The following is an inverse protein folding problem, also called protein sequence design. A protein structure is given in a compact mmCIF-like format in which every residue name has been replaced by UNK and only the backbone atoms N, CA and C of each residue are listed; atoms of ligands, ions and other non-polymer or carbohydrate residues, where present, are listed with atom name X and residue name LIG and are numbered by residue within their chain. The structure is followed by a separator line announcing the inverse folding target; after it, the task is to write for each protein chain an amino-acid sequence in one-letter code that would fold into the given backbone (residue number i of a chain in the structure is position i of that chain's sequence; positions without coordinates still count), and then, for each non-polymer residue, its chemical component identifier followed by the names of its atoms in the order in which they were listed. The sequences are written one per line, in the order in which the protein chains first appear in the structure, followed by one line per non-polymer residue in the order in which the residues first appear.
data_IF_503683886892
#
_entry.id   IF_503683886892
#
_cell.length_a   1.000
_cell.length_b   1.000
_cell.length_c   1.000
_cell.angle_alpha   90.00
_cell.angle_beta   90.00
_cell.angle_gamma   90.00
#
_symmetry.space_group_name_H-M   'P 1'
#
loop_
_entity.id
_entity.type
_entity.pdbx_description
1 polymer ?
#
# COMPACT_ATOMS: atom_id res chain seq x y z
N UNK A 1 12.29 20.95 -17.84
CA UNK A 1 11.38 20.72 -16.99
C UNK A 1 9.93 21.48 -16.99
N UNK A 2 8.96 21.13 -16.78
CA UNK A 2 7.62 22.06 -17.50
C UNK A 2 6.87 22.27 -15.64
N UNK A 3 6.96 23.47 -16.18
CA UNK A 3 6.07 23.45 -15.02
C UNK A 3 5.20 24.70 -16.01
N UNK A 4 4.25 25.17 -15.34
CA UNK A 4 3.12 25.70 -16.36
C UNK A 4 2.09 26.40 -15.83
N UNK A 5 2.10 28.04 -15.68
CA UNK A 5 1.75 29.12 -14.83
C UNK A 5 0.22 29.24 -15.59
N UNK A 6 -0.79 29.75 -14.76
CA UNK A 6 -2.30 29.99 -15.33
C UNK A 6 -2.43 30.91 -14.32
N UNK A 7 -2.77 32.08 -15.44
CA UNK A 7 -3.76 33.19 -14.96
C UNK A 7 -5.15 33.14 -14.01
N UNK A 8 -5.46 33.64 -12.97
CA UNK A 8 -7.09 33.64 -13.28
C UNK A 8 -7.67 32.43 -12.95
N UNK A 9 -7.26 31.39 -12.48
CA UNK A 9 -7.81 29.91 -12.38
C UNK A 9 -8.70 29.73 -12.68
N UNK A 10 -9.60 30.02 -11.33
CA UNK A 10 -10.41 29.78 -10.42
C UNK A 10 -11.75 30.87 -10.84
N UNK A 11 -12.93 30.40 -11.45
CA UNK A 11 -14.03 31.40 -11.50
C UNK A 11 -14.43 32.29 -9.76
N UNK A 12 -14.65 33.42 -10.25
CA UNK A 12 -15.77 33.76 -9.00
C UNK A 12 -16.66 33.05 -8.38
N UNK A 13 -17.11 32.40 -8.44
CA UNK A 13 -17.94 31.51 -7.86
C UNK A 13 -17.46 29.99 -6.39
N UNK A 14 -16.41 29.56 -7.91
CA UNK A 14 -15.42 28.69 -7.19
C UNK A 14 -14.39 29.49 -6.08
N UNK A 15 -13.99 30.83 -6.66
CA UNK A 15 -13.44 31.11 -5.30
C UNK A 15 -14.12 31.77 -4.18
N UNK A 16 -14.88 31.76 -4.06
CA UNK A 16 -16.22 32.29 -2.73
C UNK A 16 -16.45 31.61 -1.97
N UNK A 17 -16.76 29.91 -2.68
CA UNK A 17 -16.90 28.93 -2.05
C UNK A 17 -15.35 28.57 -1.40
N UNK A 18 -14.40 28.23 -2.02
CA UNK A 18 -12.85 28.14 -1.39
C UNK A 18 -12.49 29.27 -0.13
N UNK A 19 -12.94 30.53 -0.45
CA UNK A 19 -12.88 31.27 0.53
C UNK A 19 -13.47 31.13 1.63
N UNK A 20 -14.74 30.70 1.66
CA UNK A 20 -16.06 30.17 2.35
C UNK A 20 -14.72 28.91 3.64
N UNK A 21 -14.60 28.26 3.15
CA UNK A 21 -13.49 27.27 4.14
C UNK A 21 -12.52 28.00 4.87
N UNK A 22 -12.04 29.13 4.56
CA UNK A 22 -11.30 29.68 5.05
C UNK A 22 -11.47 31.04 5.70
N UNK A 23 -12.66 30.97 6.39
CA UNK A 23 -13.41 31.68 7.38
C UNK A 23 -12.92 31.05 9.02
N UNK A 24 -13.29 30.21 9.20
CA UNK A 24 -12.81 29.20 9.99
C UNK A 24 -11.61 28.21 9.91
N UNK A 25 -10.45 28.07 9.45
CA UNK A 25 -9.60 27.05 9.28
C UNK A 25 -9.27 25.97 10.25
N UNK A 26 -9.42 24.98 10.21
CA UNK A 26 -8.71 23.88 11.27
C UNK A 26 -7.06 23.67 10.92
N UNK A 27 -6.70 24.80 11.30
CA UNK A 27 -5.21 24.38 10.98
C UNK A 27 -4.13 23.61 11.95
N UNK A 28 -3.34 22.94 11.51
CA UNK A 28 -2.47 21.46 11.93
C UNK A 28 -1.71 22.08 11.81
N UNK A 29 -0.45 22.37 12.33
CA UNK A 29 1.16 22.15 12.11
C UNK A 29 1.94 21.04 11.92
N UNK A 30 2.25 20.92 10.97
CA UNK A 30 2.57 19.36 10.09
C UNK A 30 4.35 19.73 10.38
N UNK A 31 5.13 18.85 10.58
CA UNK A 31 6.11 18.73 10.49
C UNK A 31 6.66 18.35 9.34
N UNK A 32 7.56 18.65 8.40
CA UNK A 32 8.44 18.15 7.51
C UNK A 32 9.06 16.53 7.82
N UNK A 33 9.01 16.03 6.62
CA UNK A 33 9.68 14.85 7.06
C UNK A 33 11.16 14.56 6.58
N UNK A 34 11.81 15.70 6.48
CA UNK A 34 13.16 16.59 6.65
C UNK A 34 13.26 16.99 8.68
N UNK A 35 14.32 16.75 8.76
CA UNK A 35 14.92 17.37 10.32
C UNK A 35 15.23 18.90 10.58
N UNK A 36 14.65 19.55 8.97
CA UNK A 36 14.82 21.04 9.56
C UNK A 36 13.34 21.13 9.53
N UNK A 37 13.42 22.21 10.63
CA UNK A 37 11.79 23.21 11.39
C UNK A 37 11.11 24.08 10.44
N UNK A 38 10.84 23.47 9.42
CA UNK A 38 9.42 23.74 8.31
C UNK A 38 8.08 23.85 9.14
N UNK A 39 8.01 25.01 9.90
CA UNK A 39 7.08 24.94 10.56
C UNK A 39 5.59 25.52 9.86
N UNK A 40 5.21 24.43 8.71
CA UNK A 40 3.92 25.11 7.76
C UNK A 40 2.61 24.32 8.36
N UNK A 41 1.64 25.44 8.47
CA UNK A 41 0.44 24.90 8.94
C UNK A 41 -0.42 24.37 7.43
N UNK A 42 -1.46 23.17 7.96
CA UNK A 42 -2.02 22.54 7.00
C UNK A 42 -3.36 22.55 7.14
N UNK A 43 -4.36 22.59 6.02
CA UNK A 43 -5.66 22.41 6.57
C UNK A 43 -6.31 21.53 5.67
N UNK A 44 -6.50 20.28 5.69
CA UNK A 44 -6.64 19.14 4.74
C UNK A 44 -8.57 19.80 4.64
N UNK A 45 -8.39 18.98 3.41
CA UNK A 45 -9.92 19.51 2.96
C UNK A 45 -10.05 18.13 2.24
N UNK A 46 -9.56 16.77 1.74
CA UNK A 46 -9.31 15.91 1.21
C UNK A 46 -11.05 15.06 1.23
N UNK A 47 -11.49 15.47 2.50
CA UNK A 47 -12.95 14.66 2.73
C UNK A 47 -14.15 15.18 2.62
N UNK A 48 -14.19 16.53 1.95
CA UNK A 48 -14.65 17.72 1.66
C UNK A 48 -15.60 17.06 0.19
N UNK A 49 -16.34 17.13 -0.01
CA UNK A 49 -17.39 16.57 -1.42
C UNK A 49 -17.13 17.53 -2.45
N UNK A 50 -17.12 18.54 -2.13
CA UNK A 50 -16.96 19.95 -3.22
C UNK A 50 -15.66 20.12 -3.82
N UNK A 51 -14.42 19.80 -2.79
CA UNK A 51 -12.98 19.28 -3.40
C UNK A 51 -12.70 18.36 -4.28
N UNK A 52 -13.35 17.42 -3.71
CA UNK A 52 -13.02 15.64 -4.31
C UNK A 52 -13.96 15.47 -5.50
N UNK A 53 -14.54 16.45 -6.13
CA UNK A 53 -15.46 16.45 -7.13
C UNK A 53 -15.40 17.21 -8.05
N UNK A 54 -16.99 18.29 -7.82
CA UNK A 54 -16.53 19.42 -8.04
C UNK A 54 -15.42 20.24 -8.81
N UNK A 55 -14.78 20.52 -7.66
CA UNK A 55 -13.56 21.24 -7.76
C UNK A 55 -12.39 20.76 -8.70
N UNK A 56 -12.65 19.17 -8.60
CA UNK A 56 -11.69 18.18 -8.94
C UNK A 56 -12.24 18.32 -10.14
N UNK A 57 -13.09 18.14 -10.93
CA UNK A 57 -13.44 17.75 -12.67
C UNK A 57 -13.26 19.19 -12.88
N UNK A 58 -13.52 20.55 -12.53
CA UNK A 58 -12.84 21.73 -12.85
C UNK A 58 -11.45 21.34 -13.18
N UNK A 59 -10.25 21.10 -12.30
CA UNK A 59 -9.06 21.62 -12.26
C UNK A 59 -9.05 20.41 -13.35
N UNK A 60 -9.23 19.54 -13.82
CA UNK A 60 -9.35 18.48 -14.75
C UNK A 60 -9.63 19.26 -16.27
N UNK A 61 -10.95 19.65 -16.13
CA UNK A 61 -11.34 20.08 -17.41
C UNK A 61 -10.35 21.65 -17.67
N UNK A 62 -9.96 22.52 -17.08
CA UNK A 62 -8.96 23.39 -16.84
C UNK A 62 -7.40 22.73 -17.37
N UNK A 63 -7.04 21.75 -16.89
CA UNK A 63 -5.95 21.56 -17.65
C UNK A 63 -6.08 20.12 -18.87
N UNK A 64 -7.27 19.83 -19.34
CA UNK A 64 -7.24 19.25 -20.26
C UNK A 64 -6.29 17.48 -19.93
N UNK A 65 -7.04 17.21 -19.14
CA UNK A 65 -6.53 16.09 -17.52
C UNK A 65 -7.53 15.62 -17.00
N UNK A 66 -7.23 14.22 -16.88
CA UNK A 66 -7.96 13.07 -15.93
C UNK A 66 -6.91 12.76 -14.94
N UNK A 67 -6.85 13.37 -13.89
CA UNK A 67 -6.06 13.43 -12.74
C UNK A 67 -6.86 12.91 -12.20
N UNK A 68 -7.11 11.86 -11.02
CA UNK A 68 -7.41 11.50 -10.04
C UNK A 68 -7.11 12.25 -8.84
N UNK A 69 -7.85 12.79 -7.53
CA UNK A 69 -7.12 13.17 -6.00
C UNK A 69 -6.37 12.04 -6.00
N UNK A 70 -5.28 12.32 -5.14
CA UNK A 70 -4.92 12.40 -4.06
C UNK A 70 -4.94 12.31 -2.92
N UNK A 71 -4.90 14.17 -2.87
CA UNK A 71 -5.29 14.92 -1.86
C UNK A 71 -5.22 16.18 -2.08
N UNK A 72 -5.92 16.93 -1.35
CA UNK A 72 -6.03 18.88 -1.58
C UNK A 72 -6.21 18.93 -0.06
N UNK A 73 -5.60 19.91 0.38
CA UNK A 73 -5.31 20.91 1.22
C UNK A 73 -4.83 22.33 1.11
N UNK A 74 -5.56 23.28 2.27
CA UNK A 74 -4.71 24.54 1.82
C UNK A 74 -3.16 24.52 3.12
N UNK A 75 -2.49 25.29 2.38
CA UNK A 75 -0.91 25.70 3.17
C UNK A 75 -1.08 26.77 3.74
N UNK A 76 -0.81 27.00 5.05
CA UNK A 76 -0.89 28.31 5.84
C UNK A 76 0.65 28.67 6.32
N UNK A 77 1.41 30.04 5.50
CA UNK A 77 2.44 30.23 6.14
C UNK A 77 2.61 31.51 6.67
N UNK A 78 3.06 31.22 8.21
CA UNK A 78 3.18 32.71 8.93
C UNK A 78 4.41 33.65 8.44
N UNK A 79 4.82 34.33 8.77
CA UNK A 79 5.77 35.48 9.02
C UNK A 79 7.43 34.52 9.40
N UNK A 80 8.22 33.75 8.80
CA UNK A 80 9.65 33.53 8.76
C UNK A 80 9.42 31.85 8.98
N UNK A 81 8.33 31.31 8.70
CA UNK A 81 7.90 30.07 8.35
C UNK A 81 8.15 29.43 7.06
N UNK A 82 9.22 29.80 6.17
CA UNK A 82 9.74 29.07 4.90
C UNK A 82 9.75 27.12 5.27
N UNK A 83 9.12 26.85 3.79
CA UNK A 83 9.15 25.77 3.51
C UNK A 83 10.70 25.16 3.46
N UNK A 84 11.33 23.55 3.56
CA UNK A 84 12.00 23.11 3.15
C UNK A 84 11.99 22.39 1.48
N UNK A 85 13.25 21.93 1.21
CA UNK A 85 13.09 21.83 0.06
C UNK A 85 12.52 20.23 -0.17
N UNK A 86 11.84 19.81 -0.77
CA UNK A 86 11.07 18.55 -1.01
C UNK A 86 10.23 18.53 -2.22
N UNK A 87 10.43 17.08 -2.61
CA UNK A 87 9.80 16.58 -3.67
C UNK A 87 8.32 16.36 -3.25
N UNK A 88 7.24 16.56 -3.69
CA UNK A 88 5.56 16.00 -2.90
C UNK A 88 5.54 14.10 -3.59
N UNK A 89 5.62 13.92 -4.60
CA UNK A 89 5.67 12.83 -4.93
C UNK A 89 6.55 12.31 -6.33
N UNK A 90 6.65 11.02 -6.92
CA UNK A 90 7.54 10.49 -7.87
C UNK A 90 6.71 10.23 -9.01
N UNK A 91 5.63 10.09 -9.09
CA UNK A 91 4.48 9.66 -10.06
C UNK A 91 3.33 10.91 -10.14
N UNK A 92 3.27 11.91 -9.62
CA UNK A 92 1.98 12.77 -9.88
C UNK A 92 2.61 14.66 -9.96
N UNK A 93 1.71 15.05 -10.12
CA UNK A 93 1.25 16.21 -10.29
C UNK A 93 0.74 17.31 -9.05
N UNK A 94 1.60 17.93 -8.94
CA UNK A 94 1.20 19.55 -8.05
C UNK A 94 0.19 20.51 -8.50
N UNK A 95 -0.82 21.03 -8.51
CA UNK A 95 -1.84 21.99 -8.51
C UNK A 95 -1.42 22.79 -7.42
N UNK A 96 -1.19 23.97 -7.76
CA UNK A 96 -0.81 24.89 -6.53
C UNK A 96 -1.72 26.14 -6.95
N UNK A 97 -2.52 26.83 -6.16
CA UNK A 97 -3.32 28.04 -6.50
C UNK A 97 -3.07 29.14 -5.03
N UNK A 98 -2.60 30.07 -5.78
CA UNK A 98 -2.60 30.91 -4.70
C UNK A 98 -3.81 31.95 -4.27
N UNK A 99 -4.04 32.06 -3.12
CA UNK A 99 -5.38 31.96 -2.67
C UNK A 99 -5.65 33.94 -1.70
N UNK A 100 -4.14 34.33 -1.55
CA UNK A 100 -4.19 35.95 -0.65
C UNK A 100 -4.64 36.99 -1.78
N UNK A 101 -5.89 37.66 -1.60
CA UNK A 101 -5.96 39.06 -2.32
C UNK A 101 -5.01 40.37 -2.00
N UNK A 102 -4.58 41.12 -2.85
CA UNK A 102 -3.65 41.75 -2.24
C UNK A 102 -2.27 41.72 -2.14
N UNK A 103 -1.41 41.21 -2.56
CA UNK A 103 0.05 40.77 -1.96
C UNK A 103 0.48 41.44 -3.16
N UNK A 104 1.02 42.16 -2.14
CA UNK A 104 2.64 43.27 -2.52
C UNK A 104 3.24 42.36 -3.11
N UNK A 105 4.10 42.57 -4.27
CA UNK A 105 5.11 42.26 -4.88
C UNK A 105 6.88 42.46 -4.16
N UNK A 106 6.29 43.36 -3.10
CA UNK A 106 7.72 43.51 -2.09
C UNK A 106 7.36 42.52 -0.97
N UNK A 107 6.27 41.14 -0.54
CA UNK A 107 6.08 40.62 0.60
C UNK A 107 7.32 39.48 0.52
N UNK A 108 7.63 38.68 -1.11
CA UNK A 108 8.02 37.79 -1.30
C UNK A 108 6.49 36.70 -1.52
N UNK A 109 7.29 35.48 -0.47
CA UNK A 109 6.41 34.38 -0.57
C UNK A 109 6.04 33.44 -1.65
N UNK A 110 7.03 33.54 -2.54
CA UNK A 110 7.84 32.84 -3.58
C UNK A 110 7.21 31.25 -3.65
N UNK A 111 7.07 30.81 -4.62
CA UNK A 111 7.49 28.96 -4.63
C UNK A 111 8.66 28.99 -5.55
N UNK A 112 9.59 28.15 -5.19
CA UNK A 112 10.87 28.17 -6.03
C UNK A 112 11.26 26.30 -6.14
N UNK A 113 11.48 26.35 -7.76
CA UNK A 113 11.83 25.13 -8.15
C UNK A 113 13.49 25.14 -8.27
N UNK A 114 14.13 24.11 -7.68
CA UNK A 114 15.27 23.55 -8.32
C UNK A 114 15.51 22.95 -9.86
N UNK A 115 16.18 23.33 -10.87
CA UNK A 115 16.14 22.70 -12.26
C UNK A 115 17.26 21.72 -11.70
N UNK A 116 17.26 20.24 -12.58
CA UNK A 116 18.20 19.98 -12.60
C UNK A 116 19.90 20.19 -12.81
N UNK A 117 20.20 21.72 -13.54
CA UNK A 117 21.16 22.61 -13.83
C UNK A 117 21.77 23.17 -12.20
N UNK A 118 20.72 22.94 -11.44
CA UNK A 118 21.12 23.84 -9.79
C UNK A 118 20.20 25.66 -10.43
N UNK A 119 19.77 25.98 -11.45
CA UNK A 119 19.11 26.78 -11.70
C UNK A 119 17.70 26.61 -10.63
N UNK A 120 17.52 27.83 -10.16
CA UNK A 120 16.20 27.78 -9.16
C UNK A 120 15.45 28.87 -10.09
N UNK A 121 14.32 28.67 -10.15
CA UNK A 121 13.36 29.33 -10.71
C UNK A 121 11.99 29.43 -9.60
N UNK A 122 11.47 30.88 -10.12
CA UNK A 122 10.66 31.27 -8.71
C UNK A 122 9.57 31.43 -9.22
N UNK A 123 7.93 31.67 -8.81
CA UNK A 123 6.87 31.30 -9.01
C UNK A 123 5.99 32.31 -7.85
N UNK A 124 6.01 34.20 -8.28
CA UNK A 124 5.10 34.84 -7.55
C UNK A 124 3.73 34.39 -7.16
N UNK A 125 3.36 34.45 -5.85
CA UNK A 125 2.21 34.46 -5.07
C UNK A 125 1.51 35.39 -5.51
N UNK A 126 0.31 35.54 -6.82
CA UNK A 126 -0.82 36.30 -7.16
C UNK A 126 -1.65 35.80 -7.65
N UNK A 127 -2.55 36.40 -6.70
CA UNK A 127 -4.07 35.80 -6.30
C UNK A 127 -4.83 35.11 -7.39
N UNK A 128 -4.95 34.65 -7.47
CA UNK A 128 -5.97 33.54 -8.21
C UNK A 128 -4.74 32.72 -9.40
N UNK A 129 -3.57 33.13 -9.41
CA UNK A 129 -2.67 32.57 -10.34
C UNK A 129 -2.44 30.80 -9.80
N UNK A 130 -2.24 29.81 -10.45
CA UNK A 130 -2.16 28.94 -10.28
C UNK A 130 -0.91 28.21 -10.79
N UNK A 131 0.31 27.33 -9.98
CA UNK A 131 1.51 26.46 -10.77
C UNK A 131 1.36 25.04 -11.18
N UNK A 132 1.56 24.61 -12.06
CA UNK A 132 1.03 23.01 -12.06
C UNK A 132 2.30 22.49 -12.41
N UNK A 133 2.92 21.40 -11.90
CA UNK A 133 4.79 20.87 -11.96
C UNK A 133 4.32 19.12 -11.32
N UNK A 134 5.38 18.58 -12.06
CA UNK A 134 5.53 17.21 -11.52
C UNK A 134 5.90 17.14 -10.52
N UNK A 135 5.14 16.62 -9.38
CA UNK A 135 5.60 15.75 -8.08
C UNK A 135 7.02 15.67 -7.83
N UNK A 136 7.89 14.98 -8.69
CA UNK A 136 9.22 14.75 -8.14
C UNK A 136 10.06 15.93 -8.74
N UNK A 137 9.57 17.16 -8.98
CA UNK A 137 10.46 18.68 -8.93
C UNK A 137 10.47 18.69 -7.52
N UNK A 138 11.96 19.18 -7.44
CA UNK A 138 12.62 19.64 -5.78
C UNK A 138 11.79 21.29 -5.93
N UNK A 139 11.29 21.72 -5.00
CA UNK A 139 10.65 22.08 -5.20
C UNK A 139 10.33 23.41 -3.52
N UNK A 140 9.90 24.37 -2.76
CA UNK A 140 9.89 25.03 -1.63
C UNK A 140 8.51 26.04 -1.38
N UNK A 141 7.77 26.13 -0.82
CA UNK A 141 6.99 27.63 -0.65
C UNK A 141 7.81 28.56 0.01
N UNK A 142 7.92 29.66 0.29
CA UNK A 142 8.71 30.64 0.98
C UNK A 142 7.68 31.36 2.08
N UNK A 143 7.87 31.47 3.40
CA UNK A 143 6.61 32.47 3.71
C UNK A 143 6.61 34.14 3.27
N UNK A 144 5.60 35.08 3.26
CA UNK A 144 6.21 36.26 3.38
C UNK A 144 7.30 37.16 4.11
N UNK A 145 8.29 37.51 3.67
CA UNK A 145 9.14 38.15 4.11
C UNK A 145 8.87 39.03 5.26
N UNK A 146 7.56 40.11 5.39
CA UNK A 146 7.60 41.24 5.99
C UNK A 146 7.00 41.02 7.25
N UNK A 147 7.35 41.20 8.11
CA UNK A 147 6.56 41.23 9.77
C UNK A 147 5.35 41.47 9.18
N UNK A 148 3.96 41.64 10.19
CA UNK A 148 2.68 42.08 9.95
C UNK A 148 1.97 41.98 8.82
N UNK A 149 2.51 41.00 7.89
CA UNK A 149 1.56 40.78 6.50
C UNK A 149 0.64 39.22 6.90
N UNK A 150 -0.37 39.23 5.86
CA UNK A 150 -1.31 37.92 6.71
C UNK A 150 -0.47 36.46 6.35
N UNK A 151 -1.06 35.45 7.02
CA UNK A 151 -0.64 34.24 6.45
C UNK A 151 -0.45 33.88 4.95
N UNK A 152 0.63 33.29 4.48
CA UNK A 152 0.48 33.48 2.99
C UNK A 152 -0.25 31.84 2.94
N UNK A 153 -1.45 31.93 1.77
CA UNK A 153 -2.25 30.97 1.86
C UNK A 153 -2.10 30.31 0.56
N UNK A 154 -1.82 29.15 0.14
CA UNK A 154 -2.23 28.66 -0.91
C UNK A 154 -2.83 26.84 -1.04
N UNK A 155 -4.08 26.74 -1.83
CA UNK A 155 -4.79 25.75 -2.36
C UNK A 155 -4.34 24.56 -3.23
N UNK A 156 -3.23 23.51 -2.92
CA UNK A 156 -2.81 22.56 -3.31
C UNK A 156 -3.64 21.50 -3.47
N UNK A 157 -3.58 20.60 -4.80
CA UNK A 157 -4.23 19.32 -5.11
C UNK A 157 -2.67 18.72 -5.68
N UNK A 158 -2.79 17.29 -4.99
CA UNK A 158 -2.02 16.19 -5.17
C UNK A 158 -2.71 15.20 -6.07
N UNK A 159 -2.15 15.16 -7.50
CA UNK A 159 -2.57 14.87 -8.69
C UNK A 159 -2.31 13.64 -9.55
N UNK A 160 -3.07 12.32 -9.46
CA UNK A 160 -2.26 11.46 -10.05
C UNK A 160 -2.52 11.14 -10.96
N UNK A 161 -2.06 10.64 -12.29
CA UNK A 161 -2.50 10.74 -13.96
C UNK A 161 -3.38 9.17 -13.62
N UNK A 162 -4.63 9.60 -14.17
CA UNK A 162 -5.52 8.29 -14.53
C UNK A 162 -5.08 7.33 -15.85
N UNK A 163 -4.30 6.54 -15.52
CA UNK A 163 -3.46 5.48 -16.84
C UNK A 163 -4.20 4.90 -17.36
N UNK A 164 -6.08 5.20 -17.63
CA UNK A 164 -6.89 4.81 -18.57
C UNK A 164 -6.91 6.08 -19.80
N UNK A 165 -6.35 7.07 -20.04
CA UNK A 165 -6.92 7.87 -20.94
C UNK A 165 -5.63 8.15 -21.65
N UNK A 166 -3.97 7.51 -21.36
CA UNK A 166 -3.00 8.16 -22.55
C UNK A 166 -3.35 6.75 -23.75
N UNK A 167 -4.33 6.87 -23.85
CA UNK A 167 -4.53 6.23 -25.44
C UNK A 167 -5.03 6.82 -26.63
N UNK A 168 -4.51 8.05 -26.96
CA UNK A 168 -3.66 8.15 -28.78
C UNK A 168 -2.60 8.87 -28.74
N UNK A 169 -2.07 8.67 -29.77
CA UNK A 169 -0.37 7.91 -30.44
C UNK A 169 0.48 7.44 -30.13
N UNK A 170 0.36 5.84 -29.56
CA UNK A 170 1.66 5.22 -29.64
C UNK A 170 0.98 4.02 -30.57
N UNK A 171 1.92 4.26 -31.83
CA UNK A 171 2.07 3.03 -32.98
C UNK A 171 1.96 1.99 -32.09
N UNK A 172 1.18 0.79 -32.95
CA UNK A 172 1.20 -0.34 -32.00
C UNK A 172 2.34 -1.67 -32.60
N UNK A 173 3.36 -1.22 -31.32
CA UNK A 173 4.34 -2.27 -31.10
C UNK A 173 4.10 -3.32 -31.52
N UNK A 174 4.36 -4.30 -32.92
CA UNK A 174 4.21 -5.49 -33.21
C UNK A 174 3.81 -6.59 -32.23
N UNK A 175 2.84 -7.23 -32.11
CA UNK A 175 2.55 -8.01 -31.34
C UNK A 175 3.20 -8.88 -31.05
N UNK A 176 4.33 -8.85 -30.08
CA UNK A 176 5.24 -10.07 -29.20
C UNK A 176 4.56 -11.29 -29.25
N UNK A 177 3.98 -12.37 -29.89
CA UNK A 177 3.53 -13.31 -29.49
C UNK A 177 3.55 -14.50 -28.27
N UNK A 178 3.79 -13.61 -27.12
CA UNK A 178 3.44 -14.08 -25.84
C UNK A 178 1.95 -13.73 -25.02
N UNK A 179 1.14 -14.69 -25.18
CA UNK A 179 0.08 -14.19 -23.96
C UNK A 179 0.42 -13.30 -22.87
N UNK A 180 -0.80 -12.55 -22.82
CA UNK A 180 0.34 -11.44 -21.86
C UNK A 180 -0.52 -12.44 -20.55
N UNK A 181 0.45 -12.66 -19.83
CA UNK A 181 0.65 -13.36 -18.35
C UNK A 181 -0.65 -13.06 -17.86
N UNK A 182 -1.38 -14.28 -17.06
CA UNK A 182 -2.72 -14.28 -15.93
C UNK A 182 -2.52 -13.45 -15.28
N UNK A 183 -1.01 -13.28 -14.45
CA UNK A 183 -0.64 -12.26 -13.49
C UNK A 183 -0.89 -10.52 -13.57
N UNK A 184 -0.85 -10.81 -15.39
CA UNK A 184 -0.77 -8.84 -15.93
C UNK A 184 -2.20 -8.57 -15.74
N UNK A 185 -3.33 -9.10 -15.58
CA UNK A 185 -4.99 -9.08 -15.20
C UNK A 185 -5.12 -9.16 -13.76
N UNK A 186 -4.56 -9.23 -13.26
CA UNK A 186 -5.08 -8.96 -11.77
C UNK A 186 -4.94 -7.90 -11.05
N UNK A 187 -5.90 -7.18 -10.82
CA UNK A 187 -5.66 -5.69 -10.22
C UNK A 187 -4.80 -6.09 -8.93
N UNK A 188 -4.37 -5.04 -8.66
CA UNK A 188 -3.71 -5.15 -7.18
C UNK A 188 -3.97 -3.38 -6.88
N UNK A 189 -4.24 -3.96 -5.58
CA UNK A 189 -4.64 -2.60 -4.62
C UNK A 189 -3.72 -2.51 -3.12
N UNK A 190 -3.47 -1.19 -3.13
CA UNK A 190 -2.55 -1.03 -1.79
C UNK A 190 -3.35 -0.50 -0.71
N UNK A 191 -3.22 -1.23 0.04
CA UNK A 191 -3.46 -0.92 1.52
C UNK A 191 -2.43 -0.22 2.51
N UNK A 192 -2.49 0.80 2.78
CA UNK A 192 -1.20 1.52 3.07
C UNK A 192 -2.20 1.67 5.11
N UNK A 193 -1.18 1.04 6.38
CA UNK A 193 -1.27 0.92 7.59
C UNK A 193 0.09 1.97 7.72
N UNK A 194 -0.39 3.11 9.04
CA UNK A 194 0.70 3.79 10.08
C UNK A 194 2.33 2.99 9.90
N UNK A 195 2.74 2.26 9.27
CA UNK A 195 4.14 1.48 9.52
C UNK A 195 3.71 0.20 8.34
N UNK A 196 2.89 0.09 8.07
CA UNK A 196 2.92 -1.21 6.98
C UNK A 196 2.39 -0.76 5.41
N UNK A 197 3.24 -1.25 4.43
CA UNK A 197 2.40 -1.80 3.36
C UNK A 197 1.63 -3.12 3.04
N UNK A 198 0.80 -3.08 3.08
CA UNK A 198 -0.25 -4.26 2.68
C UNK A 198 -0.82 -4.47 1.83
N UNK A 199 -0.46 -5.43 0.59
CA UNK A 199 -0.74 -5.30 -0.86
C UNK A 199 -2.03 -6.13 -1.02
N UNK A 200 -2.88 -6.05 -1.83
CA UNK A 200 -4.01 -7.03 -2.38
C UNK A 200 -4.50 -7.24 -3.32
N UNK A 201 -4.66 -8.47 -3.94
CA UNK A 201 -5.04 -8.37 -5.38
C UNK A 201 -6.30 -9.24 -5.52
N UNK A 202 -7.68 -9.60 -6.34
CA UNK A 202 -8.57 -10.11 -6.47
C UNK A 202 -8.18 -11.17 -7.92
N UNK A 203 -8.54 -12.47 -7.18
CA UNK A 203 -8.04 -13.20 -8.73
C UNK A 203 -9.52 -13.97 -8.93
N UNK A 204 -9.95 -13.69 -10.73
CA UNK A 204 -11.13 -14.73 -11.51
C UNK A 204 -11.03 -15.96 -10.67
N UNK A 205 -12.48 -16.14 -10.51
CA UNK A 205 -13.38 -17.31 -10.20
C UNK A 205 -12.73 -18.57 -10.78
N UNK A 206 -12.49 -18.35 -12.44
CA UNK A 206 -11.98 -19.76 -13.16
C UNK A 206 -10.78 -19.79 -12.11
N UNK A 207 -10.04 -19.48 -12.06
CA UNK A 207 -8.13 -19.56 -11.28
C UNK A 207 -8.88 -19.38 -10.31
N UNK A 208 -9.61 -19.45 -9.59
CA UNK A 208 -9.97 -19.67 -8.12
C UNK A 208 -10.58 -21.10 -7.75
N UNK A 209 -11.11 -20.92 -9.31
CA UNK A 209 -11.67 -23.06 -9.05
C UNK A 209 -10.86 -23.75 -9.69
N UNK A 210 -9.75 -23.53 -10.84
CA UNK A 210 -8.21 -24.28 -10.57
C UNK A 210 -7.90 -25.06 -9.53
N UNK A 211 -7.76 -23.69 -8.54
CA UNK A 211 -7.07 -23.95 -7.51
C UNK A 211 -7.54 -24.67 -6.45
N UNK A 212 -8.46 -24.47 -6.01
CA UNK A 212 -9.43 -25.48 -5.69
C UNK A 212 -9.42 -26.97 -6.19
N UNK A 213 -9.48 -27.06 -7.10
CA UNK A 213 -9.41 -28.61 -7.88
C UNK A 213 -7.91 -29.33 -7.62
N UNK A 214 -6.64 -28.47 -7.64
CA UNK A 214 -5.65 -28.97 -7.46
C UNK A 214 -5.24 -29.45 -5.73
N UNK A 215 -5.98 -28.49 -4.67
CA UNK A 215 -5.96 -28.12 -3.28
C UNK A 215 -6.78 -29.80 -3.32
N UNK A 216 -7.65 -29.82 -3.62
CA UNK A 216 -8.93 -31.55 -3.20
C UNK A 216 -8.45 -32.83 -3.67
N UNK A 217 -7.14 -32.35 -4.80
CA UNK A 217 -6.66 -33.46 -5.22
C UNK A 217 -5.36 -34.40 -4.29
N UNK A 218 -4.72 -32.72 -3.67
CA UNK A 218 -3.76 -32.55 -3.17
C UNK A 218 -4.13 -33.40 -1.36
N UNK A 219 -5.69 -32.84 -1.07
CA UNK A 219 -6.40 -33.46 0.32
C UNK A 219 -6.34 -34.79 0.12
N UNK A 220 -6.57 -35.36 -1.06
CA UNK A 220 -6.51 -37.09 -0.80
C UNK A 220 -5.14 -37.50 -1.06
N UNK A 221 -4.11 -37.06 -1.66
CA UNK A 221 -3.10 -38.12 -1.40
C UNK A 221 -2.15 -37.38 -0.96
N UNK A 222 -2.06 -36.44 -0.38
CA UNK A 222 -1.05 -35.52 0.81
C UNK A 222 -0.89 -36.02 2.12
N UNK A 223 0.78 -35.80 2.44
CA UNK A 223 0.59 -35.52 3.56
C UNK A 223 0.75 -34.43 4.29
N UNK A 224 -0.31 -34.33 5.47
CA UNK A 224 -0.31 -33.08 6.39
C UNK A 224 0.44 -32.52 7.20
N UNK A 225 0.66 -31.45 7.18
CA UNK A 225 1.95 -30.64 7.89
C UNK A 225 0.93 -30.12 9.26
N UNK A 226 -0.23 -30.31 9.45
CA UNK A 226 -0.89 -29.69 10.43
C UNK A 226 -0.01 -30.11 11.80
N UNK A 227 0.52 -31.08 11.79
CA UNK A 227 1.12 -31.68 13.11
C UNK A 227 2.38 -30.93 13.81
N UNK A 228 2.80 -30.34 12.79
CA UNK A 228 3.74 -29.39 13.17
C UNK A 228 3.67 -27.73 13.27
N UNK A 229 2.64 -27.84 13.14
CA UNK A 229 1.91 -26.36 13.58
C UNK A 229 1.25 -26.29 15.18
N UNK A 230 1.20 -25.03 15.68
CA UNK A 230 0.93 -24.61 17.13
C UNK A 230 -0.92 -24.10 16.46
N UNK A 231 -1.81 -24.81 18.07
CA UNK A 231 -3.01 -24.17 17.96
C UNK A 231 -3.43 -25.40 17.46
N UNK A 232 -5.22 -25.32 17.36
CA UNK A 232 -5.99 -26.07 16.95
C UNK A 232 -5.75 -27.11 15.93
N UNK A 233 -5.55 -26.56 14.90
CA UNK A 233 -5.34 -27.73 13.88
C UNK A 233 -4.62 -28.57 13.95
N UNK A 234 -3.68 -28.41 15.27
CA UNK A 234 -3.26 -29.98 15.63
C UNK A 234 -3.74 -31.06 15.79
N UNK A 235 -5.19 -30.74 16.29
CA UNK A 235 -5.85 -31.65 17.35
C UNK A 235 -6.90 -32.12 16.60
N UNK A 236 -7.20 -31.38 15.53
CA UNK A 236 -8.21 -31.82 14.19
C UNK A 236 -8.15 -32.69 13.24
N UNK A 237 -8.21 -34.29 13.13
CA UNK A 237 -8.26 -34.58 12.05
C UNK A 237 -8.75 -34.66 10.41
N UNK A 238 -9.72 -33.62 10.47
CA UNK A 238 -10.60 -33.11 9.68
C UNK A 238 -9.34 -32.04 8.64
N UNK A 239 -8.80 -31.01 9.80
CA UNK A 239 -7.69 -29.69 9.69
C UNK A 239 -6.75 -30.25 9.01
N UNK A 240 -6.45 -29.84 7.37
CA UNK A 240 -5.02 -30.32 7.26
C UNK A 240 -4.11 -29.13 6.51
N UNK A 241 -2.76 -28.99 6.81
CA UNK A 241 -1.86 -28.07 5.78
C UNK A 241 -1.47 -28.91 4.90
N UNK A 242 -1.34 -28.74 3.77
CA UNK A 242 -0.74 -29.41 2.93
C UNK A 242 -0.05 -28.95 1.78
N UNK A 243 1.03 -29.05 1.30
CA UNK A 243 2.31 -28.56 0.75
C UNK A 243 1.46 -28.79 -1.19
N UNK A 244 1.93 -27.71 -1.91
CA UNK A 244 2.12 -27.99 -3.27
C UNK A 244 3.54 -28.50 -3.67
N UNK A 245 3.70 -29.38 -4.49
CA UNK A 245 4.92 -29.62 -5.30
C UNK A 245 5.27 -28.72 -6.12
N UNK A 246 6.03 -27.82 -5.84
CA UNK A 246 6.76 -27.00 -6.99
C UNK A 246 7.48 -27.21 -8.03
N UNK A 247 7.62 -28.50 -8.02
CA UNK A 247 8.16 -29.12 -9.28
C UNK A 247 7.16 -29.32 -10.79
N UNK A 248 5.85 -29.73 -10.30
CA UNK A 248 5.03 -30.43 -11.09
C UNK A 248 4.78 -29.13 -11.87
N UNK A 249 4.03 -29.42 -12.98
CA UNK A 249 3.02 -28.33 -13.71
C UNK A 249 2.46 -26.98 -13.15
N UNK A 250 1.61 -27.72 -12.31
CA UNK A 250 0.58 -26.72 -11.70
C UNK A 250 1.82 -25.85 -10.32
N UNK A 251 2.27 -26.57 -9.35
CA UNK A 251 3.06 -25.87 -8.56
C UNK A 251 4.08 -25.10 -9.08
N UNK A 252 5.15 -24.91 -10.77
CA UNK A 252 5.33 -24.21 -12.18
C UNK A 252 4.80 -23.09 -11.94
N UNK A 253 3.42 -23.55 -12.57
CA UNK A 253 2.36 -22.34 -13.13
C UNK A 253 2.26 -21.15 -11.67
N UNK A 254 1.35 -22.04 -10.43
CA UNK A 254 1.16 -21.06 -9.58
C UNK A 254 2.27 -20.25 -9.02
N UNK A 255 3.70 -20.99 -8.89
CA UNK A 255 4.74 -19.91 -8.71
C UNK A 255 5.43 -19.11 -9.58
N UNK A 256 5.05 -19.41 -11.11
CA UNK A 256 5.15 -17.88 -11.85
C UNK A 256 3.93 -17.01 -11.59
N UNK A 257 2.73 -17.67 -11.47
CA UNK A 257 2.12 -16.14 -11.54
C UNK A 257 2.12 -15.73 -9.51
N UNK A 258 2.89 -16.01 -8.73
CA UNK A 258 2.51 -15.13 -7.33
C UNK A 258 4.03 -14.52 -7.48
N UNK A 259 5.15 -15.66 -8.22
CA UNK A 259 5.93 -14.16 -8.52
C UNK A 259 5.99 -13.11 -8.93
N UNK A 260 5.17 -13.33 -10.33
CA UNK A 260 4.65 -12.20 -10.86
C UNK A 260 4.11 -10.78 -10.22
N UNK A 261 3.55 -11.47 -8.92
CA UNK A 261 2.38 -10.43 -7.71
C UNK A 261 3.41 -9.90 -6.45
N UNK A 262 4.17 -10.81 -6.62
CA UNK A 262 5.56 -10.53 -5.81
C UNK A 262 6.56 -9.64 -6.08
N UNK A 263 6.62 -9.24 -7.15
CA UNK A 263 7.53 -8.28 -7.95
C UNK A 263 6.56 -7.19 -8.10
N UNK A 264 5.93 -7.48 -8.44
CA UNK A 264 4.56 -6.15 -8.74
C UNK A 264 4.28 -5.13 -7.49
N UNK A 265 3.98 -5.99 -6.07
CA UNK A 265 4.34 -5.57 -4.64
C UNK A 265 5.52 -5.02 -4.33
N UNK A 266 6.66 -5.38 -4.58
CA UNK A 266 7.74 -4.86 -4.74
C UNK A 266 8.36 -3.57 -5.14
N UNK A 267 8.00 -3.45 -6.53
CA UNK A 267 8.12 -2.55 -7.50
C UNK A 267 6.95 -0.75 -7.43
N UNK A 268 5.87 -1.45 -7.34
CA UNK A 268 4.74 -1.10 -7.62
C UNK A 268 4.11 -0.30 -6.41
N UNK A 269 4.07 -0.87 -4.93
CA UNK A 269 3.62 -0.15 -3.69
C UNK A 269 5.03 -0.34 -3.26
N UNK A 270 6.35 -1.08 -2.96
CA UNK A 270 7.07 -0.34 -1.70
C UNK A 270 8.75 0.03 -3.02
N UNK A 271 8.61 0.55 -4.21
CA UNK A 271 9.36 1.24 -5.07
C UNK A 271 11.20 0.32 -5.02
N UNK A 272 10.73 -1.04 -4.26
CA UNK A 272 11.87 -1.29 -4.49
C UNK A 272 12.37 -2.50 -5.04
N UNK A 273 14.09 -2.29 -6.00
CA UNK A 273 14.28 -3.53 -6.89
C UNK A 273 14.50 -4.48 -6.65
N UNK A 274 13.49 -5.68 -6.37
CA UNK A 274 14.04 -6.71 -5.74
C UNK A 274 13.18 -7.38 -6.92
N UNK A 275 13.59 -8.81 -6.64
CA UNK A 275 12.96 -9.52 -7.45
C UNK A 275 12.41 -10.97 -6.05
N UNK A 276 11.12 -11.17 -6.36
CA UNK A 276 10.44 -11.88 -5.56
C UNK A 276 10.75 -14.08 -6.28
N UNK A 277 10.77 -14.57 -5.44
CA UNK A 277 10.97 -15.55 -5.42
C UNK A 277 10.11 -16.81 -4.69
N UNK A 278 8.95 -17.25 -5.36
CA UNK A 278 8.01 -18.28 -4.49
C UNK A 278 8.50 -19.67 -4.27
N UNK A 279 9.02 -19.35 -2.97
CA UNK A 279 9.42 -21.23 -2.76
C UNK A 279 8.57 -22.01 -2.20
N UNK A 280 7.74 -21.63 -1.43
CA UNK A 280 6.83 -22.74 -1.30
C UNK A 280 5.13 -21.91 -1.18
N UNK A 281 4.50 -22.97 -1.12
CA UNK A 281 2.48 -22.71 -1.61
C UNK A 281 2.23 -23.83 -0.45
N UNK A 282 0.84 -23.65 0.05
CA UNK A 282 0.44 -24.84 1.35
C UNK A 282 -0.85 -23.94 0.83
N UNK A 283 -1.82 -25.46 0.90
CA UNK A 283 -3.48 -24.87 1.22
C UNK A 283 -3.41 -25.58 3.20
N UNK A 284 -4.54 -24.66 3.19
CA UNK A 284 -5.02 -24.55 4.50
C UNK A 284 -6.51 -24.50 4.90
N UNK A 285 -6.53 -26.15 5.52
CA UNK A 285 -8.47 -26.99 5.40
C UNK A 285 -8.52 -26.30 7.06
N UNK A 286 -9.29 -25.72 7.41
CA UNK A 286 -9.94 -25.15 8.64
C UNK A 286 -11.21 -25.63 9.02
N UNK A 287 -11.57 -25.56 9.69
CA UNK A 287 -12.78 -26.72 9.96
C UNK A 287 -13.50 -25.79 11.64
N UNK A 288 -14.53 -25.87 11.91
CA UNK A 288 -15.57 -25.17 13.31
C UNK A 288 -14.63 -25.24 14.02
N UNK A 289 -14.08 -24.00 14.87
CA UNK A 289 -13.16 -24.14 16.38
C UNK A 289 -11.64 -23.98 15.60
N UNK A 290 -11.15 -24.37 14.50
CA UNK A 290 -10.08 -24.09 14.01
C UNK A 290 -9.48 -23.02 13.54
N UNK A 291 -8.03 -22.23 14.50
CA UNK A 291 -7.48 -21.05 14.32
C UNK A 291 -6.02 -21.34 14.10
N UNK A 292 -5.52 -20.26 13.53
CA UNK A 292 -3.97 -19.77 13.62
C UNK A 292 -3.62 -18.70 14.71
N UNK A 293 -2.77 -19.03 15.41
CA UNK A 293 -2.50 -18.41 16.53
C UNK A 293 -1.35 -17.27 16.19
N UNK A 294 -0.99 -16.10 16.40
CA UNK A 294 -0.44 -14.75 16.18
C UNK A 294 0.86 -15.56 16.01
N UNK A 295 1.29 -15.37 14.98
CA UNK A 295 3.22 -15.92 13.95
C UNK A 295 3.27 -14.99 12.73
N UNK A 296 4.19 -15.36 12.50
CA UNK A 296 5.25 -14.52 11.38
C UNK A 296 5.91 -15.84 11.07
N UNK A 297 6.35 -15.22 9.34
CA UNK A 297 6.69 -16.64 8.59
C UNK A 297 8.38 -16.40 8.71
N UNK A 298 9.32 -18.04 8.41
CA UNK A 298 10.61 -17.63 8.04
C UNK A 298 10.63 -17.53 6.66
N UNK A 299 12.07 -16.95 6.27
CA UNK A 299 12.23 -17.10 4.84
C UNK A 299 13.93 -17.47 4.74
N UNK A 300 14.60 -18.03 3.54
CA UNK A 300 15.72 -18.24 3.61
C UNK A 300 17.00 -17.06 3.43
N UNK A 301 16.18 -15.88 2.51
CA UNK A 301 16.67 -14.45 2.68
C UNK A 301 16.57 -13.44 3.75
N UNK A 302 17.03 -12.37 3.89
CA UNK A 302 17.03 -12.18 5.08
C UNK A 302 15.68 -10.82 4.99
N UNK A 303 15.21 -10.42 3.82
CA UNK A 303 14.12 -9.92 3.43
C UNK A 303 13.40 -10.86 3.13
N UNK A 304 11.70 -10.98 2.96
CA UNK A 304 11.14 -12.18 2.44
C UNK A 304 9.79 -11.43 2.83
N UNK A 305 8.49 -12.39 1.73
CA UNK A 305 6.90 -12.01 2.00
C UNK A 305 6.34 -12.78 2.13
N UNK A 306 5.10 -12.68 2.41
CA UNK A 306 4.31 -13.79 2.68
C UNK A 306 3.09 -12.94 2.51
N UNK A 307 2.34 -14.18 2.03
CA UNK A 307 1.14 -13.78 1.33
C UNK A 307 0.05 -15.12 1.64
N UNK A 308 -1.33 -15.05 1.17
CA UNK A 308 -2.64 -15.72 1.55
C UNK A 308 -3.46 -15.17 0.53
N UNK A 309 -4.64 -16.41 0.39
CA UNK A 309 -5.97 -16.27 -0.94
C UNK A 309 -6.77 -17.04 0.42
N UNK A 310 -7.89 -16.49 0.46
CA UNK A 310 -9.51 -17.30 0.70
C UNK A 310 -9.68 -18.29 -1.13
N UNK A 311 -9.99 -19.56 -0.71
CA UNK A 311 -10.59 -19.62 -1.73
C UNK A 311 -12.06 -20.43 -1.26
N UNK A 312 -12.30 -20.57 -0.24
CA UNK A 312 -13.98 -21.16 -0.09
C UNK A 312 -13.88 -20.76 1.34
N UNK A 313 -15.15 -20.30 1.29
CA UNK A 313 -15.79 -19.95 3.15
C UNK A 313 -17.10 -20.31 3.38
N UNK A 314 -16.63 -21.13 4.59
CA UNK A 314 -18.58 -21.65 5.00
C UNK A 314 -19.45 -19.92 5.22
N UNK A 315 -21.13 -20.34 4.89
CA UNK A 315 -21.66 -19.23 5.43
C UNK A 315 -21.89 -18.90 6.37
N UNK A 316 -21.52 -19.29 7.06
CA UNK A 316 -21.32 -18.81 8.87
C UNK A 316 -20.99 -17.77 8.87
N UNK A 317 -19.94 -17.91 8.12
CA UNK A 317 -18.45 -16.69 8.20
C UNK A 317 -19.77 -15.13 7.88
N UNK A 318 -20.22 -15.08 6.43
CA UNK A 318 -20.89 -14.10 5.70
C UNK A 318 -22.30 -14.11 7.02
N UNK A 319 -23.18 -14.67 7.65
CA UNK A 319 -24.06 -14.97 8.07
C UNK A 319 -23.90 -13.97 9.38
N UNK A 320 -22.63 -14.30 9.98
CA UNK A 320 -22.27 -13.70 11.36
C UNK A 320 -21.54 -12.25 11.50
N UNK A 321 -21.23 -11.95 10.55
CA UNK A 321 -20.83 -10.63 9.69
C UNK A 321 -22.06 -9.83 9.09
N UNK A 322 -23.05 -10.59 8.78
CA UNK A 322 -24.31 -9.56 8.75
C UNK A 322 -25.41 -9.46 9.88
N UNK A 323 -25.19 -10.29 10.62
CA UNK A 323 -25.63 -10.23 12.08
C UNK A 323 -25.11 -9.10 12.72
N UNK A 324 -23.59 -9.25 12.81
CA UNK A 324 -23.15 -7.74 13.44
C UNK A 324 -23.28 -6.15 12.65
N UNK A 325 -23.32 -6.58 11.40
CA UNK A 325 -24.02 -5.47 10.77
C UNK A 325 -25.43 -4.68 10.77
N UNK A 326 -26.19 -5.76 10.68
CA UNK A 326 -27.73 -5.05 10.94
C UNK A 326 -27.88 -5.19 12.72
N UNK A 327 -27.10 -5.12 13.52
CA UNK A 327 -26.71 -5.03 14.73
C UNK A 327 -26.96 -3.40 15.46
N UNK A 328 -28.49 -2.74 16.55
CA UNK A 328 -28.66 -1.55 16.67
C UNK A 328 -27.63 -0.69 16.83
N UNK A 329 -26.34 -1.45 17.91
CA UNK A 329 -25.02 -1.01 18.35
C UNK A 329 -24.27 -0.59 17.52
N UNK A 330 -23.67 -1.04 16.19
CA UNK A 330 -23.06 -0.77 15.18
C UNK A 330 -24.01 -0.13 14.03
N UNK A 331 -25.54 -0.11 13.84
CA UNK A 331 -25.73 1.05 13.25
C UNK A 331 -26.04 2.35 13.96
N UNK A 332 -26.12 2.46 15.09
CA UNK A 332 -25.68 3.73 15.83
C UNK A 332 -24.37 4.20 16.02
N UNK A 333 -23.57 3.79 16.33
CA UNK A 333 -22.66 3.98 16.22
C UNK A 333 -21.12 3.68 15.27
N UNK A 334 -21.44 3.12 13.81
CA UNK A 334 -20.55 2.78 13.35
C UNK A 334 -21.51 2.54 11.96
N UNK A 335 -22.32 4.08 11.58
CA UNK A 335 -23.53 3.64 10.52
C UNK A 335 -21.85 3.47 8.76
N UNK A 336 -21.38 3.89 8.95
CA UNK A 336 -20.43 3.77 7.84
C UNK A 336 -20.08 2.32 7.14
N UNK A 337 -19.97 1.25 7.78
CA UNK A 337 -19.71 -0.09 8.21
C UNK A 337 -21.12 -0.99 7.60
N UNK A 338 -22.47 -0.48 7.41
CA UNK A 338 -23.36 -0.94 6.33
C UNK A 338 -22.90 -0.04 5.11
N UNK A 339 -22.77 0.41 5.09
CA UNK A 339 -22.04 1.17 3.87
C UNK A 339 -21.48 0.94 2.86
N UNK A 340 -20.15 0.97 3.25
CA UNK A 340 -18.70 -0.14 3.13
C UNK A 340 -18.28 -1.37 3.19
N UNK A 341 -19.07 -2.15 3.70
CA UNK A 341 -18.56 -3.43 4.75
C UNK A 341 -17.73 -3.93 5.20
N UNK A 342 -16.90 -2.77 5.71
CA UNK A 342 -15.66 -3.05 6.06
C UNK A 342 -15.61 -2.37 7.65
N UNK A 343 -15.01 -3.54 8.47
CA UNK A 343 -14.37 -2.91 10.01
C UNK A 343 -13.55 -1.41 9.67
N UNK A 344 -14.13 -0.48 10.62
CA UNK A 344 -13.14 0.85 10.58
C UNK A 344 -11.61 0.33 10.77
N UNK A 345 -10.98 1.06 10.71
CA UNK A 345 -9.39 0.66 11.32
C UNK A 345 -9.21 1.27 12.58
N UNK A 346 -9.97 2.12 13.12
CA UNK A 346 -10.09 1.91 14.40
C UNK A 346 -10.88 0.86 15.29
N UNK A 347 -11.54 0.39 15.00
CA UNK A 347 -12.64 -0.93 15.62
C UNK A 347 -12.10 -1.27 16.84
N UNK A 348 -12.78 -1.12 17.45
CA UNK A 348 -11.77 -1.88 19.17
C UNK A 348 -12.01 -3.28 19.18
N UNK A 349 -11.31 -3.62 20.11
CA UNK A 349 -11.51 -5.31 20.15
C UNK A 349 -12.63 -5.43 20.77
N UNK A 350 -13.29 -4.37 21.28
CA UNK A 350 -13.98 -4.79 22.33
C UNK A 350 -16.04 -5.04 21.26
N UNK A 351 -15.63 -3.78 20.13
CA UNK A 351 -16.99 -4.27 19.14
C UNK A 351 -16.82 -5.69 18.49
N UNK A 352 -15.64 -6.13 17.87
CA UNK A 352 -15.48 -7.18 17.03
C UNK A 352 -15.55 -8.43 18.11
N UNK A 353 -15.04 -8.21 19.35
CA UNK A 353 -14.91 -9.83 20.02
C UNK A 353 -16.01 -10.01 20.72
N UNK A 354 -17.06 -8.51 21.12
CA UNK A 354 -18.07 -8.86 22.13
C UNK A 354 -19.52 -9.00 21.28
N UNK A 355 -19.25 -9.16 19.85
CA UNK A 355 -20.14 -9.09 18.93
C UNK A 355 -20.30 -10.47 18.10
N UNK A 356 -19.07 -11.24 18.22
CA UNK A 356 -18.73 -12.54 17.44
C UNK A 356 -18.98 -12.45 15.57
N UNK A 357 -18.43 -10.65 15.08
CA UNK A 357 -18.79 -10.57 13.74
C UNK A 357 -17.73 -10.67 13.13
N UNK A 358 -16.33 -11.32 13.81
CA UNK A 358 -15.24 -11.54 13.16
C UNK A 358 -14.85 -13.30 12.89
N UNK A 359 -15.63 -14.08 13.32
CA UNK A 359 -15.76 -15.60 13.05
C UNK A 359 -14.89 -15.42 11.49
N UNK A 360 -13.72 -16.51 11.44
CA UNK A 360 -13.09 -16.75 10.39
C UNK A 360 -12.03 -15.62 9.69
N UNK A 361 -11.78 -14.32 10.60
CA UNK A 361 -11.37 -13.03 10.02
C UNK A 361 -10.01 -13.64 10.09
N UNK A 362 -8.99 -12.64 9.09
CA UNK A 362 -7.73 -12.59 9.34
C UNK A 362 -7.36 -11.15 10.01
N UNK A 363 -6.57 -11.51 11.67
CA UNK A 363 -5.62 -10.00 12.17
C UNK A 363 -4.50 -10.12 11.51
N UNK A 364 -4.03 -8.74 10.73
CA UNK A 364 -2.89 -8.65 10.91
C UNK A 364 -2.51 -7.92 11.56
N UNK A 365 -1.13 -7.87 12.44
CA UNK A 365 -0.85 -7.00 13.78
C UNK A 365 0.74 -6.61 13.52
N UNK A 366 0.91 -4.90 14.03
CA UNK A 366 2.20 -4.31 13.67
C UNK A 366 2.34 -3.49 14.66
N UNK A 367 1.46 -3.21 15.61
CA UNK A 367 1.97 -2.61 17.11
C UNK A 367 1.32 -3.36 18.28
N UNK A 368 1.77 -3.49 19.64
CA UNK A 368 1.02 -3.80 20.70
C UNK A 368 -0.27 -3.69 20.92
N UNK A 369 -1.10 -4.97 20.78
CA UNK A 369 -2.54 -4.78 21.26
C UNK A 369 -3.23 -4.24 22.96
N UNK A 370 -2.65 -3.28 23.05
CA UNK A 370 -2.95 -2.90 24.47
C UNK A 370 -4.01 -1.88 24.76
N UNK A 371 -4.85 -1.36 25.44
CA UNK A 371 -6.03 -0.42 25.11
C UNK A 371 -5.07 1.05 25.84
N UNK A 372 -3.99 0.96 25.94
CA UNK A 372 -3.31 1.88 26.84
C UNK A 372 -2.79 2.35 25.10
N UNK A 373 -3.15 1.76 23.85
CA UNK A 373 -2.61 2.48 22.94
C UNK A 373 -3.33 3.98 22.50
N UNK A 374 -4.54 3.47 22.95
CA UNK A 374 -5.29 5.26 22.97
C UNK A 374 -4.89 6.24 23.91
N UNK A 375 -5.00 5.85 24.91
CA UNK A 375 -4.42 6.57 26.21
C UNK A 375 -2.67 7.44 25.74
N UNK A 376 -2.18 6.77 24.94
CA UNK A 376 -0.38 6.99 24.53
C UNK A 376 -0.59 8.00 23.45
N UNK A 377 -2.13 7.65 22.57
CA UNK A 377 -2.45 8.63 21.43
C UNK A 377 -1.30 7.90 19.95
N UNK A 378 -1.00 6.44 20.23
CA UNK A 378 -0.63 5.34 19.54
C UNK A 378 -1.77 5.11 17.95
N UNK A 379 -1.13 5.21 16.92
CA UNK A 379 -2.17 4.55 16.08
C UNK A 379 -2.45 3.24 15.88
N UNK A 380 -3.61 2.92 15.68
CA UNK A 380 -3.91 1.89 15.48
C UNK A 380 -3.44 0.78 14.98
N UNK A 381 -2.83 -0.32 15.73
CA UNK A 381 -1.62 -1.57 15.55
C UNK A 381 -2.31 -2.64 14.85
N UNK A 382 -3.57 -2.88 14.41
CA UNK A 382 -4.15 -4.06 13.83
C UNK A 382 -4.85 -3.69 12.90
N UNK A 383 -5.54 -4.36 12.15
CA UNK A 383 -6.13 -4.79 10.95
C UNK A 383 -7.29 -5.90 10.99
N UNK A 384 -8.71 -6.19 10.58
CA UNK A 384 -9.28 -7.31 10.36
C UNK A 384 -9.21 -7.41 9.06
N UNK A 385 -8.93 -8.64 8.56
CA UNK A 385 -9.36 -8.90 6.95
C UNK A 385 -10.92 -9.88 7.14
N UNK A 386 -11.85 -9.31 6.49
CA UNK A 386 -12.94 -10.11 6.23
C UNK A 386 -12.44 -11.47 4.79
N UNK A 387 -12.89 -13.05 5.18
CA UNK A 387 -12.38 -13.69 4.21
C UNK A 387 -13.47 -12.94 3.35
N UNK A 388 -12.36 -13.17 1.74
CA UNK A 388 -13.38 -13.28 0.36
C UNK A 388 -13.00 -13.81 -0.86
N UNK A 389 -13.74 -14.82 -1.22
CA UNK A 389 -13.24 -15.96 -2.09
C UNK A 389 -12.50 -15.19 -3.23
N UNK A 390 -10.95 -15.56 -3.12
CA UNK A 390 -10.35 -15.04 -4.62
C UNK A 390 -9.41 -13.82 -4.01
N UNK A 391 -9.99 -13.41 -3.23
CA UNK A 391 -9.07 -12.08 -2.46
C UNK A 391 -7.68 -12.68 -2.06
N UNK A 392 -6.49 -12.08 -2.48
CA UNK A 392 -5.20 -12.19 -1.92
C UNK A 392 -4.66 -11.36 -1.17
N UNK A 393 -3.70 -11.36 -0.41
CA UNK A 393 -3.13 -10.59 0.38
C UNK A 393 -1.91 -10.60 0.48
N UNK A 394 -0.66 -9.85 0.42
CA UNK A 394 0.94 -10.12 0.40
C UNK A 394 1.24 -8.96 1.35
N UNK A 395 1.90 -9.29 2.01
CA UNK A 395 2.66 -8.30 3.35
C UNK A 395 4.52 -8.78 3.41
N UNK A 396 5.14 -8.10 3.68
CA UNK A 396 6.36 -9.02 4.85
C UNK A 396 6.45 -9.43 5.86
N UNK A 397 7.28 -10.38 5.62
CA UNK A 397 7.07 -11.81 6.60
C UNK A 397 7.44 -11.66 7.87
N UNK A 398 7.45 -10.71 8.20
CA UNK A 398 7.83 -10.11 9.79
C UNK A 398 6.77 -9.60 10.30
N UNK A 399 5.30 -9.39 9.26
CA UNK A 399 3.83 -8.89 9.87
C UNK A 399 3.59 -9.87 10.79
N UNK A 400 2.81 -9.79 12.24
CA UNK A 400 2.14 -10.60 12.60
C UNK A 400 0.65 -10.72 12.35
N UNK A 401 0.50 -12.09 12.31
CA UNK A 401 -0.52 -12.41 11.91
C UNK A 401 -1.38 -13.58 12.07
N UNK A 402 -2.87 -13.58 12.87
CA UNK A 402 -3.49 -14.46 13.21
C UNK A 402 -5.11 -14.60 12.40
N UNK A 403 -5.36 -15.82 12.70
CA UNK A 403 -6.49 -15.97 11.52
C UNK A 403 -7.91 -16.79 12.99
N UNK A 404 -8.50 -16.40 13.30
CA UNK A 404 -9.63 -16.71 14.60
C UNK A 404 -10.26 -17.51 13.87
N UNK A 405 -10.93 -18.46 14.93
CA UNK A 405 -11.79 -19.49 14.58
C UNK A 405 -13.11 -19.01 13.72
N UNK A 406 -13.39 -20.19 13.69
CA UNK A 406 -15.54 -19.78 13.27
C UNK A 406 -16.40 -20.87 13.95
N UNK A 407 -17.73 -20.72 13.88
CA UNK A 407 -18.25 -21.62 14.67
C UNK A 407 -19.86 -21.97 13.87
N UNK A 408 -19.52 -23.46 13.21
CA UNK A 408 -20.97 -23.68 12.73
C UNK A 408 -19.95 -24.82 11.24
N UNK A 409 -21.24 -25.38 10.19
CA UNK A 409 -20.98 -26.07 9.28
C UNK A 409 -20.05 -25.65 8.27
N UNK A 410 -19.22 -26.49 7.45
CA UNK A 410 -18.08 -26.18 6.25
C UNK A 410 -16.97 -25.67 6.21
N UNK A 411 -16.21 -25.66 5.47
CA UNK A 411 -14.69 -25.57 5.48
C UNK A 411 -14.13 -24.31 4.73
N UNK A 412 -12.87 -23.74 5.32
CA UNK A 412 -12.62 -22.35 4.97
C UNK A 412 -11.41 -23.08 4.73
N UNK A 413 -11.37 -22.83 3.41
CA UNK A 413 -10.04 -23.40 2.69
C UNK A 413 -9.16 -21.76 1.96
N UNK A 414 -8.34 -21.84 2.31
CA UNK A 414 -7.34 -21.02 1.79
C UNK A 414 -5.90 -21.62 1.03
N UNK A 415 -5.43 -20.68 0.72
CA UNK A 415 -3.72 -21.23 0.02
C UNK A 415 -3.23 -19.87 0.99
N UNK A 416 -1.60 -20.45 1.56
CA UNK A 416 -0.29 -19.36 1.73
C UNK A 416 0.81 -19.66 1.08
N UNK A 417 1.68 -18.77 0.73
CA UNK A 417 2.94 -18.72 -0.05
C UNK A 417 3.46 -17.84 0.99
N UNK A 418 4.82 -18.08 0.71
CA UNK A 418 6.23 -17.48 0.84
C UNK A 418 6.99 -16.95 0.02
N UNK A 419 7.70 -15.83 -0.06
CA UNK A 419 8.59 -15.54 -1.04
C UNK A 419 10.20 -14.93 -0.18
N UNK A 420 11.04 -15.39 -1.23
CA UNK A 420 12.36 -14.86 -0.82
C UNK A 420 12.29 -13.51 -1.36
N UNK A 421 13.24 -13.19 -1.26
CA UNK A 421 13.35 -11.42 -1.74
C UNK A 421 15.12 -11.00 -1.90
N UNK A 422 14.97 -11.04 -3.32
CA UNK A 422 16.38 -10.52 -3.90
C UNK A 422 17.05 -9.77 -4.40
N UNK A 423 17.29 -8.94 -3.74
CA UNK A 423 17.65 -7.47 -4.55
C UNK A 423 18.89 -7.43 -5.36
N UNK A 424 18.73 -6.52 -6.52
CA UNK A 424 20.03 -6.68 -7.31
C UNK A 424 21.08 -5.45 -6.74
N UNK A 425 22.01 -6.45 -7.25
CA UNK A 425 23.31 -6.15 -6.71
C UNK A 425 23.61 -4.34 -6.81
N UNK A 426 23.00 -3.21 -7.89
CA UNK A 426 23.36 -2.22 -8.55
C UNK A 426 22.12 -1.66 -6.92
N UNK A 427 20.98 -2.26 -6.38
CA UNK A 427 20.50 -1.60 -5.47
C UNK A 427 21.39 -2.07 -3.73
N UNK A 428 21.90 -3.08 -3.60
CA UNK A 428 22.77 -2.91 -2.68
C UNK A 428 24.07 -2.69 -2.30
N UNK A 429 24.76 -2.09 -3.80
CA UNK A 429 25.32 -1.61 -3.46
C UNK A 429 25.70 0.28 -4.13
N UNK A 430 24.01 0.40 -3.74
CA UNK A 430 24.14 1.62 -4.19
C UNK A 430 24.43 3.00 -2.86
N UNK A 431 25.76 4.09 -3.60
CA UNK A 431 25.93 4.59 -2.54
C UNK A 431 27.73 3.89 -1.78
N UNK A 432 27.78 2.72 -2.70
CA UNK A 432 29.26 2.23 -1.96
C UNK A 432 30.18 2.60 -2.36
N UNK A 433 31.32 2.17 -1.82
CA UNK A 433 32.81 2.91 -2.51
C UNK A 433 33.20 1.78 -3.09
N UNK A 434 33.90 2.41 -4.08
CA UNK A 434 34.53 0.94 -5.05
C UNK A 434 35.31 -0.03 -4.75
N UNK A 435 36.20 -0.09 -3.15
CA UNK A 435 36.21 -1.04 -2.76
C UNK A 435 35.57 -1.98 -2.08
N UNK A 436 34.79 -0.98 -1.62
CA UNK A 436 33.02 -2.12 -1.16
C UNK A 436 32.83 -2.82 -2.15
N UNK A 437 32.22 -2.48 -3.77
CA UNK A 437 31.91 -2.87 -4.28
C UNK A 437 32.69 -4.09 -4.98
N UNK A 438 34.39 -3.94 -5.16
CA UNK A 438 35.08 -4.95 -5.31
C UNK A 438 34.59 -6.19 -4.10
N UNK A 439 35.09 -5.94 -2.96
CA UNK A 439 34.89 -7.07 -2.23
C UNK A 439 33.70 -7.60 -2.06
N UNK A 440 32.46 -6.80 -1.87
CA UNK A 440 31.05 -7.46 -2.09
C UNK A 440 30.97 -8.55 -3.60
N UNK A 441 31.78 -8.16 -4.90
CA UNK A 441 31.93 -9.30 -5.92
C UNK A 441 32.68 -10.35 -5.57
N UNK A 442 34.03 -10.12 -4.94
CA UNK A 442 34.74 -11.46 -4.53
C UNK A 442 34.20 -12.34 -2.95
N UNK A 443 33.16 -11.65 -2.41
CA UNK A 443 32.47 -12.58 -1.21
C UNK A 443 31.45 -12.97 -2.19
N UNK A 444 30.69 -12.57 -2.92
CA UNK A 444 30.04 -13.30 -3.58
C UNK A 444 30.30 -14.73 -4.62
N UNK A 445 31.72 -14.49 -5.53
CA UNK A 445 32.74 -15.62 -6.03
C UNK A 445 32.76 -16.78 -5.09
N UNK A 446 32.97 -16.44 -3.62
CA UNK A 446 33.49 -17.47 -2.96
C UNK A 446 32.61 -18.18 -2.11
N UNK A 447 30.96 -17.52 -2.61
CA UNK A 447 30.21 -18.46 -1.88
C UNK A 447 29.51 -19.29 -3.32
N UNK A 448 29.76 -18.80 -4.13
CA UNK A 448 29.70 -19.96 -5.60
C UNK A 448 30.11 -21.00 -5.72
N UNK A 449 31.70 -20.99 -5.10
CA UNK A 449 32.79 -21.40 -5.42
C UNK A 449 32.21 -22.92 -4.10
N UNK A 450 32.01 -22.11 -3.17
CA UNK A 450 31.93 -22.73 -2.00
C UNK A 450 30.41 -23.79 -2.05
N UNK A 451 29.18 -23.31 -2.81
CA UNK A 451 28.27 -23.97 -2.92
C UNK A 451 28.58 -25.33 -3.97
N UNK A 452 29.02 -24.58 -5.44
CA UNK A 452 29.80 -25.80 -6.03
C UNK A 452 30.57 -27.02 -5.51
N UNK A 453 31.44 -26.44 -4.72
CA UNK A 453 32.32 -27.70 -3.73
C UNK A 453 30.84 -28.40 -2.59
N UNK A 454 30.28 -27.90 -2.17
CA UNK A 454 29.29 -28.61 -1.61
C UNK A 454 28.26 -29.82 -1.99
N UNK A 455 27.84 -29.15 -3.52
CA UNK A 455 27.25 -30.01 -3.99
C UNK A 455 27.97 -30.95 -4.86
N UNK A 456 29.53 -30.92 -5.54
CA UNK A 456 30.32 -32.45 -5.49
C UNK A 456 30.05 -32.88 -4.68
N UNK A 457 30.37 -32.39 -3.18
CA UNK A 457 30.96 -33.21 -2.43
C UNK A 457 29.26 -34.24 -1.98
N UNK A 458 28.28 -33.75 -2.02
CA UNK A 458 27.18 -34.34 -1.79
C UNK A 458 26.43 -35.74 -3.09
N UNK A 459 27.32 -35.42 -4.30
CA UNK A 459 27.23 -36.03 -5.38
C UNK A 459 28.73 -37.43 -5.08
N UNK A 460 28.93 -36.71 -4.48
CA UNK A 460 30.52 -37.42 -4.44
C UNK A 460 30.06 -38.72 -2.95
N UNK A 461 28.97 -38.54 -2.38
CA UNK A 461 28.76 -39.29 -1.19
C UNK A 461 29.09 -39.05 0.11
N UNK A 462 29.87 -37.76 0.30
CA UNK A 462 30.70 -37.25 1.61
C UNK A 462 29.72 -37.50 3.06
N UNK A 463 28.71 -37.32 2.83
CA UNK A 463 27.24 -36.62 3.64
C UNK A 463 26.57 -37.79 4.76
N UNK A 464 26.77 -39.02 3.74
CA UNK A 464 26.10 -40.26 3.97
C UNK A 464 26.71 -41.09 4.84
N UNK A 465 26.69 -41.17 6.03
CA UNK A 465 27.38 -41.88 7.48
C UNK A 465 26.73 -41.21 8.13
#
# INVERSE_FOLDING_TARGET
MMIKIYENFFEDGDLKIIRGYLQNPVWRAQKSSHEDDSNFQMYDVSNIEYFNTELLEYVNSKLDSNFKLERVYFNGQDYGHDGAWHPDSDVGYTHLTYLNPDVSPHWGGETQFEETSGVIKQVMPEYNSSVVFKGSILHRGLAFNKENTPKRISLAFKLIPNTRVFGKDIEPAEPVNNPPSIAHRIPMEQHIKPAVIVGSAKFDDAIVEEIIAETDSLWESGESHGSKLVGQLKNNERSKQVSFDMDNDVGKLLKKIFDSVGDRYLQEMLGVEAKSDCFEIWSNHAYAGDYNPLHTHGTATMAGLSGFMWLKNPPCIEEKWNELVESEQVAKEFPEIKETGNLPNDATPQLTDAAGGIDGWTCLVWNPRHGTDTEMLRPNGQCYLKPTVGQMFIFPKWLHHEVYPFFGEGERLSIAMNWNVVFSDEYVLRGASEETRKQYYKNIEQKKLEQKILAKAKEDGFWEK
#
